data_IF_794981495967
#
_entry.id   IF_794981495967
#
_cell.length_a   1.000
_cell.length_b   1.000
_cell.length_c   1.000
_cell.angle_alpha   90.00
_cell.angle_beta   90.00
_cell.angle_gamma   90.00
#
_symmetry.space_group_name_H-M   'P 1'
#
loop_
_entity.id
_entity.type
_entity.pdbx_description
1 polymer ?
#
# COMPACT_ATOMS: atom_id res chain seq x y z
N UNK A 1 -19.95 4.12 8.99
CA UNK A 1 -19.61 3.22 7.71
C UNK A 1 -18.20 2.23 8.04
N UNK A 2 -19.17 1.06 8.39
CA UNK A 2 -17.81 -0.04 8.68
C UNK A 2 -17.53 -0.75 7.39
N UNK A 3 -18.21 -0.53 6.04
CA UNK A 3 -17.95 -1.18 4.53
C UNK A 3 -16.24 -1.28 4.02
N UNK A 4 -15.58 -0.42 4.65
CA UNK A 4 -13.97 -0.13 4.00
C UNK A 4 -13.05 -0.50 5.59
N UNK A 5 -13.75 -1.22 6.26
CA UNK A 5 -12.55 -1.75 7.05
C UNK A 5 -12.16 -2.99 7.71
N UNK A 6 -11.22 -3.73 7.06
CA UNK A 6 -10.78 -5.21 7.78
C UNK A 6 -11.63 -5.51 9.00
N UNK A 7 -12.32 -6.38 8.70
CA UNK A 7 -13.40 -7.39 9.30
C UNK A 7 -13.72 -6.30 10.93
N UNK A 8 -14.51 -5.53 10.57
CA UNK A 8 -15.02 -5.01 11.72
C UNK A 8 -14.35 -4.15 12.64
N UNK A 9 -13.32 -3.22 11.90
CA UNK A 9 -11.97 -2.24 12.47
C UNK A 9 -11.12 -3.39 13.37
N UNK A 10 -10.78 -4.40 12.68
CA UNK A 10 -9.52 -5.33 13.64
C UNK A 10 -8.12 -4.81 12.76
N UNK A 11 -7.24 -3.95 13.27
CA UNK A 11 -6.03 -4.18 13.14
C UNK A 11 -5.44 -5.59 13.00
N UNK A 12 -4.44 -5.60 11.66
CA UNK A 12 -3.48 -6.32 11.41
C UNK A 12 -2.15 -6.04 10.64
N UNK A 13 -0.64 -6.35 10.95
CA UNK A 13 -0.07 -6.49 10.50
C UNK A 13 0.63 -7.21 9.53
N UNK A 14 0.68 -6.57 7.87
CA UNK A 14 1.16 -7.04 6.77
C UNK A 14 2.59 -6.97 6.57
N UNK A 15 3.60 -7.69 6.43
CA UNK A 15 4.80 -7.45 6.72
C UNK A 15 5.21 -8.19 4.79
N UNK A 16 5.83 -7.56 3.73
CA UNK A 16 5.98 -7.41 2.71
C UNK A 16 7.77 -7.76 2.12
N UNK A 17 7.99 -8.67 1.33
CA UNK A 17 9.58 -8.59 1.17
C UNK A 17 9.08 -8.65 -0.80
N UNK A 18 10.23 -8.16 -1.58
CA UNK A 18 9.98 -8.69 -3.11
C UNK A 18 11.03 -9.69 -3.19
N UNK A 19 10.50 -10.38 -3.65
CA UNK A 19 11.30 -12.21 -4.05
C UNK A 19 11.88 -11.94 -5.73
N UNK A 20 11.23 -11.72 -6.35
CA UNK A 20 11.70 -11.44 -7.77
C UNK A 20 10.51 -11.29 -8.61
N UNK A 21 11.09 -11.36 -9.90
CA UNK A 21 9.94 -11.18 -11.28
C UNK A 21 9.23 -12.57 -11.29
N UNK A 22 8.12 -12.20 -11.86
CA UNK A 22 7.49 -13.61 -12.12
C UNK A 22 6.50 -13.10 -13.60
N UNK A 23 6.45 -14.20 -14.36
CA UNK A 23 5.52 -14.30 -15.64
C UNK A 23 3.77 -15.15 -15.34
N UNK A 24 2.96 -14.44 -14.86
CA UNK A 24 1.63 -15.20 -15.11
C UNK A 24 1.08 -14.61 -16.21
N UNK A 25 0.69 -16.05 -17.17
CA UNK A 25 -0.04 -15.78 -18.31
C UNK A 25 1.47 -14.59 -19.25
N UNK A 26 -0.03 -13.98 -19.85
CA UNK A 26 1.20 -13.34 -20.77
C UNK A 26 1.73 -11.89 -19.78
N UNK A 27 1.68 -11.66 -18.61
CA UNK A 27 1.99 -10.53 -17.92
C UNK A 27 2.87 -10.37 -16.59
N UNK A 28 4.76 -9.76 -17.00
CA UNK A 28 5.28 -9.61 -16.15
C UNK A 28 4.63 -8.76 -14.81
N UNK A 29 4.71 -9.80 -13.31
CA UNK A 29 4.51 -9.43 -12.29
C UNK A 29 5.57 -9.68 -11.11
N UNK A 30 5.48 -8.58 -10.64
CA UNK A 30 6.47 -8.69 -9.04
C UNK A 30 5.96 -10.28 -8.55
N UNK A 31 6.88 -10.90 -7.41
CA UNK A 31 6.32 -11.70 -6.79
C UNK A 31 6.96 -11.27 -5.15
N UNK A 32 6.12 -11.12 -4.61
CA UNK A 32 6.29 -10.49 -3.06
C UNK A 32 6.27 -11.99 -2.11
N UNK A 33 6.47 -11.68 -1.53
CA UNK A 33 6.40 -13.01 -0.01
C UNK A 33 5.87 -12.24 1.02
N UNK A 34 4.83 -12.86 2.04
CA UNK A 34 4.30 -12.15 2.83
C UNK A 34 3.92 -12.93 4.38
N UNK A 35 4.04 -12.16 4.95
CA UNK A 35 3.39 -12.73 6.33
C UNK A 35 2.17 -11.60 7.20
N UNK A 36 1.34 -12.11 7.48
CA UNK A 36 0.56 -11.55 8.33
C UNK A 36 -0.08 -11.92 9.84
N UNK A 37 -0.02 -11.17 10.85
CA UNK A 37 0.10 -11.07 11.73
C UNK A 37 -1.67 -10.85 11.99
N UNK A 38 -2.40 -11.62 11.77
CA UNK A 38 -3.73 -11.13 12.76
C UNK A 38 -4.21 -11.80 13.86
N UNK A 39 -3.93 -10.66 14.78
CA UNK A 39 -4.67 -11.32 16.25
C UNK A 39 -3.69 -12.81 16.87
N UNK A 40 -4.28 -13.85 16.87
CA UNK A 40 -3.40 -15.07 17.21
C UNK A 40 -3.59 -15.81 15.94
N UNK A 41 -3.77 -15.22 14.62
CA UNK A 41 -3.16 -16.05 13.51
C UNK A 41 -2.55 -15.45 12.49
N UNK A 42 -1.39 -16.47 12.83
CA UNK A 42 -0.21 -15.94 11.43
C UNK A 42 -0.38 -16.95 10.30
N UNK A 43 -0.35 -15.41 9.15
CA UNK A 43 -0.65 -15.87 7.63
C UNK A 43 0.49 -15.52 6.79
N UNK A 44 0.69 -16.90 6.34
CA UNK A 44 2.30 -16.56 5.23
C UNK A 44 1.43 -17.13 3.96
N UNK A 45 2.31 -16.50 2.48
CA UNK A 45 2.50 -16.66 1.53
C UNK A 45 2.90 -16.16 0.95
N UNK A 46 2.57 -16.02 -0.29
CA UNK A 46 3.07 -15.04 -1.69
C UNK A 46 1.88 -14.07 -2.05
N UNK A 47 1.85 -12.87 -2.56
CA UNK A 47 1.67 -11.86 -3.55
C UNK A 47 1.76 -11.36 -5.18
N UNK A 48 1.12 -11.75 -5.97
CA UNK A 48 1.47 -11.40 -7.29
C UNK A 48 0.98 -10.14 -7.62
N UNK A 49 2.17 -8.92 -7.60
CA UNK A 49 1.76 -7.72 -7.64
C UNK A 49 1.93 -6.97 -9.04
N UNK A 50 1.12 -6.28 -9.73
CA UNK A 50 1.80 -5.29 -10.98
C UNK A 50 3.12 -4.82 -10.62
N UNK A 51 3.99 -4.44 -12.46
CA UNK A 51 5.03 -3.88 -12.61
C UNK A 51 4.71 -2.29 -12.56
N UNK A 52 3.67 -1.92 -12.90
CA UNK A 52 3.14 -0.30 -12.82
C UNK A 52 2.87 0.29 -11.50
N UNK A 53 1.53 -0.88 -11.17
CA UNK A 53 0.91 -0.30 -10.13
C UNK A 53 1.02 -1.71 -8.78
N UNK A 54 1.15 -1.66 -7.85
CA UNK A 54 1.53 -2.67 -7.35
C UNK A 54 0.17 -3.26 -6.67
N UNK A 55 -0.62 -3.61 -7.43
CA UNK A 55 -2.12 -4.16 -7.28
C UNK A 55 -1.73 -5.90 -7.35
N UNK A 56 -2.52 -6.32 -5.67
CA UNK A 56 -2.43 -7.39 -5.79
C UNK A 56 -3.40 -8.20 -6.38
N UNK A 57 -2.79 -9.25 -7.21
CA UNK A 57 -3.96 -9.48 -8.20
C UNK A 57 -4.35 -11.33 -8.42
N UNK A 58 -2.99 -11.76 -7.64
CA UNK A 58 -2.91 -13.32 -7.41
C UNK A 58 -2.26 -13.45 -5.78
N UNK A 59 -1.72 -14.81 -6.33
CA UNK A 59 -0.68 -15.70 -5.26
C UNK A 59 -1.48 -17.00 -4.30
N UNK A 60 -0.93 -16.67 -3.03
CA UNK A 60 -1.45 -18.04 -1.99
C UNK A 60 -3.23 -17.66 -1.73
N UNK A 61 -3.79 -18.34 -1.82
CA UNK A 61 -4.94 -18.47 -1.72
C UNK A 61 -5.41 -17.68 -0.11
N UNK A 62 -4.75 -18.20 0.88
CA UNK A 62 -5.15 -17.81 2.16
C UNK A 62 -4.56 -16.41 2.68
N UNK A 63 -4.05 -15.30 1.15
CA UNK A 63 -4.24 -14.08 1.76
C UNK A 63 -5.21 -13.26 0.85
N UNK A 64 -6.26 -14.63 0.83
CA UNK A 64 -7.50 -13.36 0.02
C UNK A 64 -7.94 -11.88 0.25
N UNK A 65 -8.14 -11.89 1.72
CA UNK A 65 -8.76 -11.64 2.36
C UNK A 65 -8.34 -9.93 2.62
N UNK A 66 -6.51 -10.91 3.20
CA UNK A 66 -5.22 -9.39 2.95
C UNK A 66 -5.03 -8.44 1.79
N UNK A 67 -5.34 -9.30 0.38
CA UNK A 67 -5.13 -8.85 -0.83
C UNK A 67 -6.73 -7.70 -0.75
N UNK A 68 -7.51 -7.89 -0.51
CA UNK A 68 -8.27 -7.49 -0.69
C UNK A 68 -8.17 -5.59 0.51
N UNK A 69 -7.94 -6.00 1.68
CA UNK A 69 -7.56 -4.79 2.35
C UNK A 69 -6.35 -4.17 1.90
N UNK A 70 -5.29 -4.34 1.24
CA UNK A 70 -4.11 -3.89 0.35
C UNK A 70 -4.49 -3.30 -0.62
N UNK A 71 -5.77 -3.34 -1.61
CA UNK A 71 -6.15 -2.99 -2.33
C UNK A 71 -6.80 -2.05 -2.11
N UNK A 72 -7.82 -2.03 -1.14
CA UNK A 72 -8.52 -0.76 -0.54
C UNK A 72 -7.54 0.69 0.45
N UNK A 73 -6.58 -0.48 1.12
CA UNK A 73 -5.45 0.77 1.65
C UNK A 73 -4.45 1.61 0.75
N UNK A 74 -3.54 0.55 0.02
CA UNK A 74 -2.53 1.06 -0.62
C UNK A 74 -2.49 1.77 -2.00
N UNK A 75 -3.14 0.50 -2.70
CA UNK A 75 -3.16 0.81 -4.20
C UNK A 75 -3.67 2.52 -4.75
N UNK A 76 -4.46 3.12 -4.18
CA UNK A 76 -4.59 4.42 -4.17
C UNK A 76 -3.26 4.91 -4.53
N UNK A 77 -2.51 4.90 -4.20
CA UNK A 77 -0.94 5.63 -4.41
C UNK A 77 -1.06 5.73 -5.69
N UNK A 78 -0.97 4.46 -6.52
CA UNK A 78 -0.83 4.16 -7.70
C UNK A 78 -1.67 5.58 -8.88
N UNK A 79 -2.36 6.39 -8.11
CA UNK A 79 -2.94 7.46 -8.75
C UNK A 79 -1.84 8.46 -8.91
N UNK A 80 -0.59 8.56 -8.09
CA UNK A 80 0.30 9.49 -7.83
C UNK A 80 1.38 8.97 -8.14
N UNK A 81 2.15 8.03 -7.80
CA UNK A 81 3.21 7.30 -8.17
C UNK A 81 3.10 5.85 -8.82
N UNK A 82 3.99 5.55 -9.95
CA UNK A 82 3.90 4.25 -10.63
C UNK A 82 5.44 3.96 -10.99
N UNK A 83 5.53 2.88 -11.53
CA UNK A 83 6.74 2.51 -12.28
C UNK A 83 6.27 3.39 -13.15
N UNK A 84 8.03 3.88 -13.75
CA UNK A 84 8.19 4.44 -15.13
C UNK A 84 7.77 3.69 -16.36
N UNK A 85 7.18 4.27 -17.38
CA UNK A 85 6.26 4.04 -18.26
C UNK A 85 7.00 4.67 -19.45
N UNK A 86 7.92 6.19 -19.60
CA UNK A 86 7.79 6.93 -20.44
C UNK A 86 6.91 7.95 -20.84
N UNK A 87 5.91 7.93 -19.78
CA UNK A 87 4.49 8.67 -20.00
C UNK A 87 4.31 10.02 -19.05
N UNK A 88 4.38 11.14 -19.67
CA UNK A 88 4.62 12.76 -18.26
C UNK A 88 3.52 12.33 -17.32
N UNK A 89 3.94 12.44 -16.44
CA UNK A 89 3.24 12.92 -15.55
C UNK A 89 3.12 11.44 -14.51
N UNK A 90 3.76 10.20 -15.03
CA UNK A 90 3.37 8.59 -14.37
C UNK A 90 5.11 8.97 -13.92
N UNK A 91 5.41 7.89 -13.18
CA UNK A 91 6.69 7.67 -12.89
C UNK A 91 6.72 7.81 -11.01
N UNK A 92 8.39 7.22 -10.43
CA UNK A 92 8.32 7.18 -9.03
C UNK A 92 8.41 8.85 -8.51
N UNK A 93 7.64 8.77 -7.53
CA UNK A 93 7.99 10.27 -6.95
C UNK A 93 9.00 10.43 -5.80
N UNK A 94 10.19 11.18 -5.86
CA UNK A 94 10.61 11.64 -5.09
C UNK A 94 10.35 12.21 -3.35
N UNK A 95 10.86 11.26 -2.40
CA UNK A 95 10.34 11.68 -1.51
C UNK A 95 10.60 13.59 -0.74
N UNK A 96 11.21 14.15 -1.40
CA UNK A 96 11.80 15.32 -1.59
C UNK A 96 11.00 16.24 -2.18
N UNK A 97 10.33 15.81 -3.21
CA UNK A 97 9.04 16.60 -3.65
C UNK A 97 7.91 17.19 -2.80
N UNK A 98 8.06 18.40 -3.07
CA UNK A 98 7.30 19.13 -2.00
C UNK A 98 5.59 18.68 -2.73
N UNK A 99 5.14 17.99 -3.23
CA UNK A 99 4.07 17.56 -3.86
C UNK A 99 4.28 16.16 -4.98
N UNK A 100 3.65 15.59 -4.69
CA UNK A 100 3.10 14.69 -5.58
C UNK A 100 1.44 14.01 -6.87
N UNK A 101 0.82 14.90 -6.15
CA UNK A 101 -0.34 15.35 -6.76
C UNK A 101 -1.37 16.00 -5.68
N UNK A 102 -2.82 16.41 -6.11
CA UNK A 102 -3.47 16.62 -5.67
C UNK A 102 -4.97 15.68 -5.52
N UNK A 103 -5.40 15.39 -4.37
CA UNK A 103 -7.07 14.37 -4.90
C UNK A 103 -8.12 15.38 -5.25
N UNK A 104 -8.40 16.04 -6.42
CA UNK A 104 -8.95 16.71 -6.60
C UNK A 104 -10.74 16.95 -6.67
N UNK A 105 -10.91 15.51 -6.02
CA UNK A 105 -12.58 15.81 -5.83
C UNK A 105 -13.47 15.66 -4.61
N UNK A 106 -12.45 16.13 -3.33
CA UNK A 106 -13.13 15.93 -2.21
C UNK A 106 -12.42 17.07 -1.40
N UNK A 107 -11.81 18.17 -1.98
CA UNK A 107 -11.12 19.74 -1.42
C UNK A 107 -9.67 19.10 -0.79
N UNK A 108 -9.23 18.19 -1.25
CA UNK A 108 -7.85 17.75 -1.19
C UNK A 108 -6.52 18.10 -0.63
N UNK A 109 -6.00 17.78 0.65
CA UNK A 109 -5.00 17.68 0.32
C UNK A 109 -3.88 16.98 -0.20
N UNK A 110 -2.40 18.19 -0.36
CA UNK A 110 -1.47 17.53 -0.95
C UNK A 110 -0.84 16.03 -0.53
N UNK A 111 -0.89 15.49 -1.53
CA UNK A 111 0.20 14.33 -1.69
C UNK A 111 2.00 14.10 -1.11
N UNK A 112 2.21 14.33 0.30
CA UNK A 112 3.53 14.41 0.54
C UNK A 112 3.81 13.82 1.68
N UNK A 113 5.43 13.22 1.35
CA UNK A 113 5.72 12.74 2.64
C UNK A 113 5.97 13.55 3.72
N UNK A 114 5.17 13.74 5.39
CA UNK A 114 4.93 14.78 6.57
C UNK A 114 5.91 14.54 7.20
N UNK A 115 7.35 13.75 7.38
CA UNK A 115 8.06 13.69 8.52
C UNK A 115 9.21 12.41 7.59
N UNK A 116 10.11 12.03 8.55
CA UNK A 116 10.78 11.25 8.31
C UNK A 116 11.25 10.33 9.53
N UNK A 117 10.69 9.30 9.65
CA UNK A 117 10.77 8.21 10.89
C UNK A 117 11.64 7.48 10.78
N UNK A 118 12.61 7.08 11.88
CA UNK A 118 13.06 5.68 12.29
C UNK A 118 12.19 4.89 12.50
N UNK A 119 12.37 3.59 11.93
CA UNK A 119 11.17 2.38 12.31
C UNK A 119 12.00 1.45 12.36
N UNK A 120 12.19 0.84 13.23
CA UNK A 120 12.67 -0.71 13.83
C UNK A 120 11.93 -1.75 13.52
N UNK A 121 12.37 -2.69 12.42
CA UNK A 121 11.29 -4.15 12.68
C UNK A 121 12.48 -5.29 12.68
N UNK A 122 12.08 -6.70 13.09
CA UNK A 122 12.69 -7.77 12.83
C UNK A 122 14.15 -7.39 11.99
N UNK A 123 13.78 -7.12 10.75
CA UNK A 123 14.79 -7.30 9.81
C UNK A 123 16.18 -6.23 9.99
N UNK A 124 15.95 -5.17 10.95
CA UNK A 124 16.32 -4.20 10.92
C UNK A 124 15.85 -2.58 11.16
N UNK A 125 16.60 -1.72 11.15
CA UNK A 125 16.13 -0.24 11.49
C UNK A 125 16.51 0.71 10.26
N UNK A 126 15.46 1.25 9.50
CA UNK A 126 15.57 2.22 8.88
C UNK A 126 14.54 3.46 8.54
N UNK A 127 15.41 4.08 7.91
CA UNK A 127 14.89 5.62 7.89
C UNK A 127 13.80 5.69 6.96
N UNK A 128 12.73 6.12 7.34
CA UNK A 128 11.27 6.05 6.71
C UNK A 128 10.32 7.33 6.13
N UNK A 129 9.93 7.72 5.51
CA UNK A 129 9.20 8.70 5.07
C UNK A 129 7.68 8.07 5.44
N UNK A 130 6.77 8.87 6.18
CA UNK A 130 5.34 9.28 6.45
C UNK A 130 5.18 9.75 5.47
N UNK A 131 3.57 8.97 4.65
CA UNK A 131 3.06 9.42 3.89
C UNK A 131 1.30 9.10 4.32
N UNK A 132 0.72 10.58 4.54
CA UNK A 132 -0.64 10.06 5.07
C UNK A 132 -1.73 11.35 4.29
N UNK A 133 -2.98 10.63 4.44
CA UNK A 133 -3.87 11.42 3.59
C UNK A 133 -5.21 11.41 4.05
N UNK A 134 -6.31 12.40 4.20
CA UNK A 134 -7.21 12.61 4.67
C UNK A 134 -8.08 12.57 3.84
N UNK A 135 -9.18 12.12 3.68
CA UNK A 135 -10.45 11.63 3.14
C UNK A 135 -11.41 12.64 3.31
N UNK A 136 -11.82 13.87 3.13
CA UNK A 136 -13.05 14.67 3.32
C UNK A 136 -12.75 15.61 4.91
N UNK A 137 -12.31 16.56 5.03
CA UNK A 137 -12.42 17.80 5.74
C UNK A 137 -12.58 17.31 7.12
N UNK A 138 -13.40 16.22 8.03
CA UNK A 138 -13.63 16.32 8.88
C UNK A 138 -12.73 15.10 9.78
N UNK A 139 -12.00 15.16 11.35
CA UNK A 139 -12.12 14.37 11.89
C UNK A 139 -12.80 13.11 11.60
N UNK A 140 -12.81 12.43 11.47
CA UNK A 140 -13.31 11.31 11.98
C UNK A 140 -13.28 11.15 13.52
N UNK A 141 -14.22 11.18 14.41
CA UNK A 141 -14.39 10.96 15.57
C UNK A 141 -14.75 9.61 15.79
N UNK A 142 -13.86 8.85 15.42
CA UNK A 142 -14.45 7.55 15.86
C UNK A 142 -13.89 6.90 16.96
N UNK A 143 -14.35 7.20 18.22
CA UNK A 143 -14.26 6.30 19.27
C UNK A 143 -14.67 5.39 19.21
N UNK A 144 -14.11 4.36 19.60
CA UNK A 144 -14.62 2.32 20.08
C UNK A 144 -15.34 3.02 21.25
#
# INVERSE_FOLDING_TARGET
>A
MCHVDFRECSDFELHLWMEGEITVGTEQKWLAQVVVYDRNKIVKGNMELGKIAPEPTGGSPELSPYRSAFKTSIVWLSAFATADIGVSGKGPKEFSKPSWGKIANIGGQQIIPQEMQTITVPAGTYETALIAWRTGGEIAKYGC
#
